data_IF_254471562324
#
_entry.id   IF_254471562324
#
_cell.length_a   1.000
_cell.length_b   1.000
_cell.length_c   1.000
_cell.angle_alpha   90.00
_cell.angle_beta   90.00
_cell.angle_gamma   90.00
#
_symmetry.space_group_name_H-M   'P 1'
#
loop_
_entity.id
_entity.type
_entity.pdbx_description
1 polymer ?
#
# COMPACT_ATOMS: atom_id res chain seq x y z
N UNK A 1 10.21 -4.47 -2.01
CA UNK A 1 10.11 -5.18 -3.34
C UNK A 1 11.24 -5.55 -3.99
N UNK A 2 11.25 -6.88 -4.37
CA UNK A 2 12.58 -7.36 -5.13
C UNK A 2 12.56 -7.31 -6.68
N UNK A 3 12.92 -6.50 -7.35
CA UNK A 3 13.62 -6.39 -8.45
C UNK A 3 13.22 -7.45 -9.09
N UNK A 4 14.08 -8.71 -8.73
CA UNK A 4 14.77 -10.04 -8.83
C UNK A 4 12.91 -10.69 -9.39
N UNK A 5 11.67 -10.44 -8.47
CA UNK A 5 10.65 -11.02 -9.07
C UNK A 5 10.02 -10.49 -10.56
N UNK A 6 10.29 -9.43 -10.31
CA UNK A 6 9.96 -8.77 -11.80
C UNK A 6 10.67 -9.17 -13.15
N UNK A 7 11.93 -8.88 -12.93
CA UNK A 7 13.03 -9.97 -14.11
C UNK A 7 12.91 -11.53 -14.74
N UNK A 8 12.15 -11.80 -12.74
CA UNK A 8 11.93 -13.32 -13.18
C UNK A 8 10.60 -13.49 -14.09
N UNK A 9 9.82 -12.50 -13.65
CA UNK A 9 8.01 -13.20 -14.97
C UNK A 9 8.76 -12.84 -16.21
N UNK A 10 9.61 -11.40 -16.26
CA UNK A 10 9.65 -11.01 -17.80
C UNK A 10 10.89 -11.92 -18.38
N UNK A 11 11.22 -12.60 -17.97
CA UNK A 11 12.62 -13.43 -18.57
C UNK A 11 11.46 -14.71 -18.56
N UNK A 12 10.71 -15.27 -17.95
CA UNK A 12 10.08 -16.22 -18.31
C UNK A 12 8.42 -15.96 -19.47
N UNK A 13 8.42 -14.83 -19.66
CA UNK A 13 7.41 -14.48 -20.47
C UNK A 13 8.23 -14.51 -21.95
N UNK A 14 9.15 -13.60 -22.00
CA UNK A 14 9.91 -13.82 -23.19
C UNK A 14 10.41 -15.10 -23.90
N UNK A 15 10.95 -15.89 -23.16
CA UNK A 15 11.22 -17.17 -23.39
C UNK A 15 10.27 -18.31 -23.72
N UNK A 16 9.03 -17.88 -22.87
CA UNK A 16 7.66 -18.90 -23.25
C UNK A 16 7.10 -18.46 -24.50
N UNK A 17 6.91 -17.16 -25.03
CA UNK A 17 6.39 -16.41 -26.04
C UNK A 17 6.98 -17.09 -27.24
N UNK A 18 8.05 -17.35 -27.41
CA UNK A 18 8.26 -17.90 -28.83
C UNK A 18 7.73 -19.21 -28.59
N UNK A 19 8.38 -19.78 -27.96
CA UNK A 19 7.94 -21.30 -27.78
C UNK A 19 6.71 -21.99 -28.06
N UNK A 20 5.90 -20.81 -27.32
CA UNK A 20 4.34 -21.19 -27.46
C UNK A 20 3.54 -21.02 -29.15
N UNK A 21 4.54 -19.57 -29.49
CA UNK A 21 3.95 -19.27 -30.89
C UNK A 21 4.28 -20.36 -31.99
N UNK A 22 5.77 -21.39 -32.05
CA UNK A 22 6.15 -22.12 -32.64
C UNK A 22 5.15 -23.30 -32.99
N UNK A 23 5.08 -23.73 -31.24
CA UNK A 23 3.82 -24.91 -30.84
C UNK A 23 2.72 -24.90 -31.96
N UNK A 24 2.30 -23.56 -31.55
CA UNK A 24 0.78 -23.38 -32.12
C UNK A 24 0.94 -22.78 -33.99
N UNK A 25 1.91 -23.07 -34.18
CA UNK A 25 1.71 -22.35 -36.01
C UNK A 25 2.49 -24.32 -36.46
N UNK A 26 3.01 -24.83 -35.39
CA UNK A 26 3.02 -26.47 -35.98
C UNK A 26 1.75 -27.10 -35.69
N UNK A 27 0.73 -26.58 -34.92
CA UNK A 27 -0.44 -27.22 -35.40
C UNK A 27 -1.70 -26.36 -36.25
N UNK A 28 -1.08 -25.86 -37.14
CA UNK A 28 -1.84 -24.99 -38.04
C UNK A 28 -3.01 -24.45 -37.52
N UNK A 29 -2.82 -23.42 -36.13
CA UNK A 29 -3.20 -22.28 -35.56
C UNK A 29 -2.78 -20.75 -36.20
N UNK A 30 -3.64 -20.14 -36.85
CA UNK A 30 -3.70 -18.95 -37.07
C UNK A 30 -2.46 -17.70 -36.31
N UNK A 31 -1.57 -16.79 -37.43
CA UNK A 31 -0.74 -16.59 -35.85
C UNK A 31 -1.42 -15.32 -35.28
N UNK A 32 -2.23 -14.91 -35.57
CA UNK A 32 -3.37 -13.69 -35.42
C UNK A 32 -4.03 -14.86 -33.70
N UNK A 33 -4.23 -15.78 -34.13
CA UNK A 33 -4.52 -16.43 -32.23
C UNK A 33 -3.65 -16.42 -31.54
N UNK A 34 -2.60 -16.72 -31.78
CA UNK A 34 -1.18 -16.94 -30.68
C UNK A 34 -0.92 -15.60 -30.30
N UNK A 35 -0.69 -14.55 -30.97
CA UNK A 35 -0.94 -13.17 -30.52
C UNK A 35 -1.72 -12.45 -29.73
N UNK A 36 -3.21 -12.87 -29.87
CA UNK A 36 -4.40 -12.74 -28.78
C UNK A 36 -3.65 -13.44 -27.24
N UNK A 37 -4.06 -14.82 -27.65
CA UNK A 37 -3.73 -15.59 -26.55
C UNK A 37 -2.78 -15.54 -25.50
N UNK A 38 -1.37 -14.71 -26.19
CA UNK A 38 0.05 -14.54 -25.59
C UNK A 38 -0.40 -13.20 -24.67
N UNK A 39 -1.13 -12.29 -25.65
CA UNK A 39 -1.52 -10.84 -25.15
C UNK A 39 -2.47 -10.89 -23.65
N UNK A 40 -3.21 -12.34 -23.73
CA UNK A 40 -4.69 -11.94 -22.85
C UNK A 40 -3.35 -12.98 -21.38
N UNK A 41 -2.92 -13.58 -21.74
CA UNK A 41 -1.85 -14.37 -20.31
C UNK A 41 -0.99 -13.36 -19.90
N UNK A 42 -0.22 -12.46 -20.64
CA UNK A 42 0.83 -11.28 -20.09
C UNK A 42 -0.55 -10.35 -19.44
N UNK A 43 -1.39 -10.13 -19.84
CA UNK A 43 -3.34 -9.23 -19.19
C UNK A 43 -3.33 -9.81 -18.10
N UNK A 44 -3.43 -11.18 -18.02
CA UNK A 44 -3.65 -11.68 -16.22
C UNK A 44 -2.50 -11.93 -15.49
N UNK A 45 -1.44 -12.22 -16.03
CA UNK A 45 -0.18 -12.20 -14.86
C UNK A 45 0.06 -10.82 -14.38
N UNK A 46 -0.16 -9.92 -15.31
CA UNK A 46 0.43 -8.41 -14.57
C UNK A 46 -0.86 -7.53 -13.53
N UNK A 47 -2.18 -8.23 -13.99
CA UNK A 47 -3.34 -8.16 -12.98
C UNK A 47 -2.94 -8.56 -11.73
N UNK A 48 -2.39 -9.80 -12.15
CA UNK A 48 -2.49 -10.48 -10.90
C UNK A 48 -1.11 -10.42 -10.10
N UNK A 49 -0.17 -10.32 -10.49
CA UNK A 49 0.85 -9.34 -9.94
C UNK A 49 0.53 -7.86 -9.39
N UNK A 50 -0.07 -7.29 -10.09
CA UNK A 50 -0.58 -5.80 -9.25
C UNK A 50 -1.44 -6.06 -8.38
N UNK A 51 -2.26 -7.05 -8.41
CA UNK A 51 -3.10 -7.21 -6.96
C UNK A 51 -2.70 -8.26 -6.03
N UNK A 52 -1.69 -8.86 -6.30
CA UNK A 52 -1.19 -9.42 -5.13
C UNK A 52 0.11 -8.31 -4.84
N UNK A 53 0.60 -7.46 -5.43
CA UNK A 53 1.47 -6.32 -4.74
C UNK A 53 0.62 -5.33 -3.84
N UNK A 54 -0.72 -4.93 -4.25
CA UNK A 54 -1.62 -4.17 -3.77
C UNK A 54 -1.96 -4.50 -2.42
N UNK A 55 -1.91 -6.03 -2.16
CA UNK A 55 -2.25 -6.60 -1.19
C UNK A 55 -1.61 -6.48 -0.16
N UNK A 56 -0.57 -7.40 -0.46
CA UNK A 56 1.23 -7.34 0.26
C UNK A 56 1.44 -6.37 0.90
N UNK A 57 1.10 -4.58 0.09
CA UNK A 57 1.83 -3.56 1.04
C UNK A 57 0.37 -3.05 2.34
N UNK A 58 -0.60 -3.29 1.26
CA UNK A 58 -1.86 -3.40 2.40
C UNK A 58 -1.56 -3.54 4.05
N UNK A 59 -1.01 -4.83 3.78
CA UNK A 59 -1.35 -5.61 4.85
C UNK A 59 0.05 -5.71 5.80
N UNK A 60 1.35 -5.23 5.05
CA UNK A 60 2.10 -4.49 5.53
C UNK A 60 1.78 -3.06 6.11
N UNK A 61 0.85 -2.15 5.75
CA UNK A 61 0.42 -1.14 6.62
C UNK A 61 -0.08 -1.31 7.70
N UNK A 62 -1.03 -2.71 7.90
CA UNK A 62 -1.62 -3.30 8.71
C UNK A 62 -1.32 -3.52 9.84
N UNK A 63 -0.13 -4.75 10.13
CA UNK A 63 0.89 -4.95 10.84
C UNK A 63 1.39 -3.62 11.36
N UNK A 64 1.72 -2.54 10.60
CA UNK A 64 2.58 -1.42 11.07
C UNK A 64 1.60 -0.40 11.89
N UNK A 65 0.52 -0.42 12.13
CA UNK A 65 -0.76 0.00 12.27
C UNK A 65 -1.07 -1.07 13.96
N UNK A 66 -0.95 -1.93 13.72
CA UNK A 66 -0.99 -2.82 14.54
C UNK A 66 0.00 -2.72 16.26
N UNK A 67 1.38 -2.83 15.63
CA UNK A 67 2.56 -2.27 16.34
C UNK A 67 2.42 -1.21 17.26
N UNK A 68 1.86 0.15 16.12
CA UNK A 68 1.88 1.16 16.66
C UNK A 68 0.52 1.33 17.90
N UNK A 69 -0.14 0.70 17.55
CA UNK A 69 -1.06 0.49 18.51
C UNK A 69 -0.80 -0.22 19.99
N UNK A 70 -0.56 -1.68 19.52
CA UNK A 70 0.57 -2.23 20.85
C UNK A 70 1.58 -1.17 21.76
N UNK A 71 2.33 -0.38 21.16
CA UNK A 71 3.33 0.78 21.81
C UNK A 71 2.31 1.47 22.36
N UNK A 72 1.76 1.95 21.95
CA UNK A 72 0.44 3.32 22.03
C UNK A 72 -0.22 2.89 23.36
N UNK A 73 -0.41 1.53 23.54
CA UNK A 73 -1.50 1.09 24.71
C UNK A 73 -0.04 0.56 26.09
N UNK A 74 1.21 0.10 25.59
CA UNK A 74 2.04 -0.12 26.30
C UNK A 74 2.40 1.40 27.41
N UNK A 75 2.90 2.11 26.28
CA UNK A 75 2.99 3.82 26.84
C UNK A 75 2.54 4.84 25.97
N UNK A 76 1.42 5.21 26.76
CA UNK A 76 0.36 6.12 26.24
C UNK A 76 1.15 7.36 25.96
N UNK A 77 1.54 8.26 27.10
CA UNK A 77 2.37 9.05 27.27
C UNK A 77 3.60 9.23 26.64
N UNK A 78 4.46 8.13 25.93
CA UNK A 78 5.20 8.52 24.58
C UNK A 78 5.28 8.60 23.50
N UNK A 79 5.91 10.10 22.93
CA UNK A 79 5.49 10.53 22.00
C UNK A 79 5.84 9.38 20.55
N UNK A 80 7.20 8.55 21.39
CA UNK A 80 7.55 7.52 20.28
C UNK A 80 6.47 6.83 19.75
N UNK A 81 6.20 6.43 20.80
CA UNK A 81 5.22 5.00 20.49
C UNK A 81 4.14 5.69 19.78
N UNK A 82 3.85 6.66 19.14
CA UNK A 82 2.91 7.07 18.39
C UNK A 82 3.58 6.89 16.57
N UNK A 83 5.27 6.58 16.55
CA UNK A 83 5.36 6.26 15.41
C UNK A 83 6.03 4.81 14.81
N UNK A 84 6.10 4.55 13.89
CA UNK A 84 6.15 3.13 13.76
C UNK A 84 7.40 3.21 12.33
N UNK A 85 8.74 2.75 12.05
CA UNK A 85 9.15 3.13 11.13
C UNK A 85 9.47 4.83 10.59
N UNK A 86 9.34 5.51 11.15
CA UNK A 86 9.20 6.95 11.22
C UNK A 86 7.90 7.21 10.49
N UNK A 87 7.20 6.38 10.15
CA UNK A 87 5.65 7.03 9.63
C UNK A 87 4.94 7.29 11.12
N UNK A 88 4.14 8.07 11.25
CA UNK A 88 3.27 8.26 12.11
C UNK A 88 1.94 7.47 12.25
N UNK A 89 1.36 7.30 13.15
CA UNK A 89 0.47 6.49 13.11
C UNK A 89 -0.85 7.20 12.42
N UNK A 90 -1.00 8.00 12.66
CA UNK A 90 -2.12 8.78 11.86
C UNK A 90 -2.00 9.30 10.34
N UNK A 91 -0.68 9.22 9.91
CA UNK A 91 -0.45 8.60 8.40
C UNK A 91 -0.57 7.78 8.31
N UNK A 92 -0.34 6.65 8.67
CA UNK A 92 -0.67 4.73 8.17
C UNK A 92 -1.90 5.01 7.91
N UNK A 93 -2.58 5.18 9.62
CA UNK A 93 -4.96 5.17 9.22
C UNK A 93 -5.41 6.11 7.44
N UNK A 94 -4.85 6.97 7.06
CA UNK A 94 -5.11 8.04 6.11
C UNK A 94 -4.56 7.06 5.27
N UNK A 95 -3.67 6.12 4.59
CA UNK A 95 -3.33 5.34 3.77
C UNK A 95 -3.93 4.55 3.39
N UNK A 96 -5.02 4.62 4.55
CA UNK A 96 -5.97 3.10 4.10
C UNK A 96 -7.45 3.87 4.55
N UNK A 97 -7.62 4.95 4.37
CA UNK A 97 -8.96 5.96 4.10
C UNK A 97 -9.93 5.61 5.68
N UNK A 98 -8.92 5.15 6.96
CA UNK A 98 -9.29 5.23 8.20
C UNK A 98 -9.54 6.89 8.77
N UNK A 99 -9.93 7.79 8.01
CA UNK A 99 -9.81 9.58 8.01
C UNK A 99 -10.45 9.54 9.65
N UNK A 100 -11.52 9.30 10.14
CA UNK A 100 -11.97 9.13 11.70
C UNK A 100 -10.60 8.81 12.57
N UNK A 101 -10.37 7.41 12.65
CA UNK A 101 -9.56 6.89 13.49
C UNK A 101 -8.41 7.90 13.23
N UNK A 102 -7.75 8.41 12.17
CA UNK A 102 -6.39 9.03 12.22
C UNK A 102 -6.74 10.30 13.04
N UNK A 103 -7.56 11.20 12.65
CA UNK A 103 -8.52 12.40 13.67
C UNK A 103 -8.05 12.15 14.94
N UNK A 104 -8.70 11.29 15.11
CA UNK A 104 -8.49 10.86 16.73
C UNK A 104 -7.22 10.27 17.06
N UNK A 105 -6.77 9.94 16.66
CA UNK A 105 -4.89 9.66 16.80
C UNK A 105 -4.01 10.80 17.03
N UNK A 106 -4.41 11.81 15.72
CA UNK A 106 -3.65 13.16 15.82
C UNK A 106 -4.16 13.81 16.74
N UNK A 107 -5.13 13.97 17.65
CA UNK A 107 -6.03 14.98 18.65
C UNK A 107 -4.94 14.08 19.83
N UNK A 108 -5.25 13.12 20.20
CA UNK A 108 -4.56 12.64 21.62
C UNK A 108 -2.96 12.99 21.01
N UNK A 109 -2.17 13.18 20.13
CA UNK A 109 -0.97 13.60 20.02
C UNK A 109 -0.91 14.89 19.82
N UNK A 110 -1.86 15.56 19.68
CA UNK A 110 -1.78 17.41 19.90
C UNK A 110 -2.15 17.45 21.36
N UNK A 111 -2.61 16.72 22.11
CA UNK A 111 -3.04 17.05 23.50
C UNK A 111 -1.51 16.70 24.08
N UNK A 112 -0.96 15.61 23.80
CA UNK A 112 0.73 15.22 24.79
C UNK A 112 1.69 16.43 24.13
N UNK A 113 1.76 16.90 22.85
CA UNK A 113 2.98 17.98 22.62
C UNK A 113 2.44 19.20 23.29
N UNK A 114 1.16 19.59 23.29
CA UNK A 114 0.67 20.58 23.66
C UNK A 114 1.12 20.49 25.91
N UNK A 115 1.28 19.88 26.12
CA UNK A 115 1.71 19.76 27.90
C UNK A 115 2.87 19.84 27.50
N UNK A 116 3.99 19.62 26.51
CA UNK A 116 5.35 19.79 26.59
C UNK A 116 5.78 20.85 25.88
N UNK A 117 4.71 21.76 25.75
CA UNK A 117 5.13 22.68 24.72
C UNK A 117 5.82 22.58 23.48
N UNK A 118 5.42 21.55 22.72
CA UNK A 118 5.87 21.58 21.21
C UNK A 118 4.82 22.43 20.04
N UNK A 119 5.15 22.88 19.16
CA UNK A 119 4.43 24.06 17.59
C UNK A 119 4.16 22.88 16.90
N UNK A 120 2.91 22.44 17.30
CA UNK A 120 2.02 21.52 16.57
C UNK A 120 0.76 22.25 15.83
N UNK A 121 1.42 23.65 15.41
CA UNK A 121 0.22 24.05 14.81
C UNK A 121 -0.15 23.89 13.54
N UNK A 122 0.98 23.45 12.83
CA UNK A 122 0.61 22.72 11.29
C UNK A 122 -0.12 21.50 11.56
N UNK A 123 0.07 20.73 12.59
CA UNK A 123 -0.46 19.43 13.16
C UNK A 123 -2.08 19.66 13.12
N UNK A 124 -2.00 20.86 13.79
CA UNK A 124 -3.91 21.07 14.38
C UNK A 124 -4.45 21.71 13.05
N UNK A 125 -4.04 23.02 12.16
CA UNK A 125 -4.51 23.16 11.24
C UNK A 125 -4.96 22.11 10.06
N UNK A 126 -4.05 20.82 9.94
CA UNK A 126 -4.18 19.61 9.11
C UNK A 126 -5.38 18.56 9.98
N UNK A 127 -5.52 18.98 11.09
CA UNK A 127 -6.67 17.69 11.70
C UNK A 127 -7.85 18.65 11.13
N UNK A 128 -8.03 19.85 11.61
CA UNK A 128 -9.36 20.81 11.11
C UNK A 128 -9.56 20.80 9.79
N UNK A 129 -8.81 20.54 8.69
CA UNK A 129 -9.11 20.62 7.24
C UNK A 129 -9.26 18.83 7.09
N UNK A 130 -8.90 17.96 8.21
CA UNK A 130 -9.37 16.39 7.70
C UNK A 130 -10.98 16.42 8.34
N UNK A 131 -11.15 17.20 9.29
CA UNK A 131 -12.67 17.46 9.81
C UNK A 131 -13.27 17.76 8.99
N UNK A 132 -13.24 18.80 8.09
CA UNK A 132 -13.93 19.09 7.34
C UNK A 132 -14.54 18.53 6.20
N UNK A 133 -13.15 17.83 5.56
CA UNK A 133 -14.02 16.64 4.58
C UNK A 133 -14.56 15.31 5.06
N UNK A 134 -14.44 15.24 6.62
CA UNK A 134 -15.27 14.02 6.82
C UNK A 134 -16.85 14.35 7.23
N UNK A 135 -17.01 15.85 7.71
CA UNK A 135 -18.35 15.87 7.43
C UNK A 135 -19.06 16.12 6.61
N UNK A 136 -18.44 16.24 5.13
CA UNK A 136 -18.38 16.54 4.06
C UNK A 136 -19.33 15.11 3.27
N UNK A 137 -18.51 14.17 3.15
CA UNK A 137 -18.77 12.54 3.20
C UNK A 137 -20.02 12.31 3.64
#
# INVERSE_FOLDING_TARGET
MNYAAFLAVLMVLTFSFPVMVELASNQGVPRSTTVIAGGAVTTLVLAGWYIRSRVQRHREVLEWIAVAKQNISQDPDNEEAYFVRNDHLGDLLLRLGRRREAIDVFERYLTLGSRRGVDLTLLRERVARLRRQEDRE
#
